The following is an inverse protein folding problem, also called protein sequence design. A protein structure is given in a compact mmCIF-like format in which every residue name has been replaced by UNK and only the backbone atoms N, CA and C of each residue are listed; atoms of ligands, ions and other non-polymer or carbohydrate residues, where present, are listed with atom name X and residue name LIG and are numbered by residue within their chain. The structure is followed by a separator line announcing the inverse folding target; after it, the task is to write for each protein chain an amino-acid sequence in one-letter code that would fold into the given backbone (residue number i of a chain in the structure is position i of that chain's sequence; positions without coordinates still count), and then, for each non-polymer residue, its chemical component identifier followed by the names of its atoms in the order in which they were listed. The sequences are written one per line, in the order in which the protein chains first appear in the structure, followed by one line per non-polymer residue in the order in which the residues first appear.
data_IF_371519866857
#
_entry.id   IF_371519866857
#
_cell.length_a   1.000
_cell.length_b   1.000
_cell.length_c   1.000
_cell.angle_alpha   90.00
_cell.angle_beta   90.00
_cell.angle_gamma   90.00
#
_symmetry.space_group_name_H-M   'P 1'
#
loop_
_entity.id
_entity.type
_entity.pdbx_description
1 polymer ?
#
# COMPACT_ATOMS: atom_id res chain seq x y z
N UNK A 1 -11.63 -27.67 -35.43
CA UNK A 1 -10.62 -28.87 -35.59
C UNK A 1 -10.12 -29.75 -36.15
N UNK A 2 -11.23 -30.60 -36.66
CA UNK A 2 -11.39 -31.86 -37.85
C UNK A 2 -11.64 -31.29 -39.09
N UNK A 3 -12.04 -30.06 -39.40
CA UNK A 3 -11.83 -28.85 -40.43
C UNK A 3 -10.34 -28.89 -41.01
N UNK A 4 -9.01 -28.57 -40.22
CA UNK A 4 -8.34 -28.08 -39.69
C UNK A 4 -7.00 -29.57 -39.26
N UNK A 5 -7.71 -30.42 -39.24
CA UNK A 5 -6.89 -31.86 -39.30
C UNK A 5 -6.01 -31.96 -38.05
N UNK A 6 -6.07 -31.35 -37.20
CA UNK A 6 -5.58 -30.96 -35.93
C UNK A 6 -5.62 -31.49 -34.76
N UNK A 7 -6.20 -32.67 -34.43
CA UNK A 7 -6.89 -32.90 -33.59
C UNK A 7 -6.05 -33.56 -32.51
N UNK A 8 -5.08 -34.32 -33.23
CA UNK A 8 -3.81 -35.08 -32.30
C UNK A 8 -2.57 -34.00 -32.24
N UNK A 9 -2.67 -33.02 -32.73
CA UNK A 9 -0.98 -32.12 -32.72
C UNK A 9 -1.37 -30.82 -31.41
N UNK A 10 -2.59 -31.34 -30.55
CA UNK A 10 -2.96 -30.02 -29.37
C UNK A 10 -2.05 -30.60 -28.53
N UNK A 11 -1.16 -29.97 -28.00
CA UNK A 11 -0.09 -30.07 -26.53
C UNK A 11 -1.03 -29.22 -25.67
N UNK A 12 -1.18 -28.27 -25.32
CA UNK A 12 -2.11 -27.45 -24.44
C UNK A 12 -3.08 -26.74 -25.26
N UNK A 13 -3.97 -25.80 -23.84
CA UNK A 13 -5.04 -25.02 -24.38
C UNK A 13 -4.71 -23.85 -23.32
N UNK A 14 -4.80 -23.02 -24.10
CA UNK A 14 -4.53 -21.60 -22.68
C UNK A 14 -6.08 -20.94 -22.24
N UNK A 15 -6.53 -20.89 -21.26
CA UNK A 15 -7.48 -20.23 -21.28
C UNK A 15 -7.42 -19.62 -20.23
N UNK A 16 -9.26 -18.44 -19.79
CA UNK A 16 -9.63 -17.63 -18.55
C UNK A 16 -10.03 -18.33 -17.39
N UNK A 17 -9.85 -19.83 -17.66
CA UNK A 17 -10.32 -20.78 -16.68
C UNK A 17 -11.82 -20.37 -16.60
N UNK A 18 -12.48 -20.12 -17.39
CA UNK A 18 -14.34 -20.29 -17.58
C UNK A 18 -14.39 -21.82 -17.49
N UNK A 19 -15.75 -21.87 -16.40
CA UNK A 19 -16.10 -23.02 -16.34
C UNK A 19 -16.45 -23.67 -17.18
N UNK A 20 -17.30 -23.35 -18.13
CA UNK A 20 -17.54 -24.11 -19.56
C UNK A 20 -16.27 -24.38 -20.52
N UNK A 21 -15.70 -23.63 -20.71
CA UNK A 21 -14.06 -23.80 -21.26
C UNK A 21 -13.14 -24.93 -20.66
N UNK A 22 -13.55 -24.99 -19.27
CA UNK A 22 -12.38 -26.05 -18.59
C UNK A 22 -13.21 -27.30 -18.68
N UNK A 23 -14.53 -27.41 -18.61
CA UNK A 23 -15.29 -28.43 -19.18
C UNK A 23 -15.07 -28.94 -20.63
N UNK A 24 -15.29 -28.31 -21.74
CA UNK A 24 -14.23 -28.29 -23.04
C UNK A 24 -12.78 -28.96 -23.37
N UNK A 25 -12.41 -28.94 -22.41
CA UNK A 25 -11.19 -29.23 -22.47
C UNK A 25 -10.84 -30.54 -21.76
N UNK A 26 -11.90 -30.76 -20.99
CA UNK A 26 -11.29 -31.66 -20.39
C UNK A 26 -12.20 -33.08 -21.07
N UNK A 27 -13.28 -32.91 -21.90
CA UNK A 27 -13.46 -33.28 -22.42
C UNK A 27 -12.77 -33.15 -24.04
N UNK A 28 -11.86 -32.82 -24.37
CA UNK A 28 -11.26 -33.30 -25.42
C UNK A 28 -9.62 -33.45 -25.19
N UNK A 29 -9.52 -33.93 -23.64
CA UNK A 29 -8.51 -34.48 -23.03
C UNK A 29 -7.22 -33.52 -23.30
N UNK A 30 -6.97 -32.29 -23.38
CA UNK A 30 -5.93 -31.30 -23.72
C UNK A 30 -5.48 -31.13 -22.27
N UNK A 31 -4.42 -30.68 -22.18
CA UNK A 31 -3.57 -29.92 -21.14
C UNK A 31 -3.58 -28.56 -21.14
N UNK A 32 -4.75 -27.81 -19.83
CA UNK A 32 -5.31 -26.86 -19.57
C UNK A 32 -4.01 -26.18 -19.12
N UNK A 33 -3.51 -24.79 -19.40
CA UNK A 33 -2.94 -23.51 -18.80
C UNK A 33 -3.55 -22.38 -18.90
N UNK A 34 -3.48 -21.91 -17.69
CA UNK A 34 -4.21 -21.10 -17.07
C UNK A 34 -3.98 -19.57 -17.55
N UNK A 35 -4.76 -18.53 -18.37
CA UNK A 35 -4.28 -17.46 -18.49
C UNK A 35 -3.78 -17.01 -17.74
N UNK A 36 -2.46 -16.18 -17.51
CA UNK A 36 -1.53 -15.26 -17.20
C UNK A 36 -2.15 -13.50 -16.99
N UNK A 37 -2.63 -13.66 -17.81
CA UNK A 37 -2.99 -11.75 -17.89
C UNK A 37 -4.72 -11.99 -16.98
N UNK A 38 -5.41 -13.14 -17.26
CA UNK A 38 -6.66 -13.50 -16.28
C UNK A 38 -6.07 -13.36 -14.52
N UNK A 39 -4.99 -13.99 -14.69
CA UNK A 39 -4.98 -14.25 -13.07
C UNK A 39 -3.98 -12.41 -12.64
N UNK A 40 -3.41 -12.24 -13.47
CA UNK A 40 -2.76 -10.91 -12.88
C UNK A 40 -4.08 -9.91 -12.84
N UNK A 41 -5.26 -10.02 -13.61
CA UNK A 41 -6.83 -8.96 -13.58
C UNK A 41 -7.42 -9.39 -12.50
N UNK A 42 -7.11 -10.59 -11.88
CA UNK A 42 -8.10 -11.02 -10.40
C UNK A 42 -7.58 -10.47 -9.39
N UNK A 43 -6.09 -10.60 -9.47
CA UNK A 43 -5.15 -10.01 -8.24
C UNK A 43 -5.26 -8.58 -8.08
N UNK A 44 -5.54 -7.97 -9.01
CA UNK A 44 -5.24 -6.72 -9.31
C UNK A 44 -6.94 -5.89 -8.79
N UNK A 45 -8.44 -6.26 -9.45
CA UNK A 45 -9.46 -6.10 -9.06
C UNK A 45 -9.64 -6.30 -7.79
N UNK A 46 -9.42 -7.33 -7.12
CA UNK A 46 -9.40 -7.71 -5.40
C UNK A 46 -8.79 -6.40 -4.46
N UNK A 47 -7.16 -6.07 -4.85
CA UNK A 47 -6.65 -4.87 -5.08
C UNK A 47 -7.64 -3.37 -4.65
N UNK A 48 -8.47 -3.17 -6.28
CA UNK A 48 -9.01 -2.12 -6.21
C UNK A 48 -10.32 -2.24 -5.44
N UNK A 49 -10.93 -3.23 -4.78
CA UNK A 49 -11.73 -3.09 -3.90
C UNK A 49 -11.64 -2.89 -2.55
N UNK A 50 -10.10 -2.59 -2.18
CA UNK A 50 -9.87 -2.05 -0.71
C UNK A 50 -9.95 -0.88 -0.83
N UNK A 51 -9.60 0.08 -2.02
CA UNK A 51 -9.70 1.87 -2.64
C UNK A 51 -11.16 1.87 -3.60
N UNK A 52 -11.67 0.98 -3.16
CA UNK A 52 -13.13 1.20 -3.85
C UNK A 52 -13.84 2.47 -3.67
N UNK A 53 -13.81 2.97 -2.31
CA UNK A 53 -14.09 4.51 -1.92
C UNK A 53 -13.71 5.86 -2.21
N UNK A 54 -12.09 5.48 -2.15
CA UNK A 54 -11.06 6.53 -3.34
C UNK A 54 -11.25 6.71 -4.38
N UNK A 55 -11.11 5.54 -5.72
CA UNK A 55 -11.57 5.46 -6.85
C UNK A 55 -13.26 6.00 -6.60
N UNK A 56 -14.13 5.74 -5.90
CA UNK A 56 -15.51 6.00 -6.01
C UNK A 56 -15.36 7.96 -5.77
N UNK A 57 -14.69 8.30 -5.11
CA UNK A 57 -14.37 9.81 -4.95
C UNK A 57 -14.03 10.42 -6.45
N UNK A 58 -13.09 9.61 -7.27
CA UNK A 58 -12.44 10.08 -8.58
C UNK A 58 -13.18 9.97 -9.59
N UNK A 59 -14.10 8.73 -9.56
CA UNK A 59 -15.19 8.91 -10.73
C UNK A 59 -16.01 9.99 -10.57
N UNK A 60 -16.08 10.69 -9.44
CA UNK A 60 -17.13 11.59 -9.16
C UNK A 60 -16.77 12.75 -9.78
N UNK A 61 -15.18 13.31 -9.15
CA UNK A 61 -15.07 14.10 -10.01
C UNK A 61 -14.83 14.07 -11.21
N UNK A 62 -14.52 13.01 -12.08
CA UNK A 62 -14.63 12.93 -13.71
C UNK A 62 -15.59 13.22 -14.30
N UNK A 63 -16.62 12.32 -12.97
CA UNK A 63 -18.23 12.45 -14.14
C UNK A 63 -18.88 13.76 -13.79
N UNK A 64 -18.33 14.57 -13.16
CA UNK A 64 -18.90 16.13 -13.06
C UNK A 64 -17.94 16.84 -13.91
N UNK A 65 -16.58 16.75 -14.06
CA UNK A 65 -16.28 17.40 -15.45
C UNK A 65 -16.55 16.71 -16.59
N UNK A 66 -16.88 15.62 -16.99
CA UNK A 66 -17.58 15.01 -18.00
C UNK A 66 -19.11 15.71 -18.50
N UNK A 67 -20.05 15.93 -17.45
CA UNK A 67 -21.30 16.16 -17.49
C UNK A 67 -21.73 18.01 -17.33
N UNK A 68 -20.67 18.42 -16.98
CA UNK A 68 -20.67 20.11 -17.24
C UNK A 68 -19.46 20.38 -18.52
N UNK A 69 -20.40 20.79 -18.66
CA UNK A 69 -19.49 21.81 -20.18
C UNK A 69 -18.53 22.81 -19.55
N UNK A 70 -19.01 23.48 -18.70
CA UNK A 70 -18.96 25.03 -17.97
C UNK A 70 -17.72 24.34 -17.37
N UNK A 71 -17.61 23.47 -16.32
CA UNK A 71 -16.32 22.97 -15.94
C UNK A 71 -15.38 22.58 -16.11
N UNK A 72 -15.69 21.78 -17.34
CA UNK A 72 -14.76 21.14 -18.44
C UNK A 72 -13.79 22.32 -18.92
N UNK A 73 -14.62 23.28 -19.75
CA UNK A 73 -13.99 25.03 -20.28
C UNK A 73 -13.21 25.25 -19.15
N UNK A 74 -13.17 25.60 -18.13
CA UNK A 74 -12.89 26.07 -16.52
C UNK A 74 -11.43 25.04 -16.80
N UNK A 75 -11.29 23.84 -16.43
CA UNK A 75 -10.22 22.71 -16.05
C UNK A 75 -9.22 23.21 -17.56
N UNK A 76 -10.23 23.34 -18.54
CA UNK A 76 -9.04 23.59 -19.64
C UNK A 76 -8.57 24.97 -20.03
N UNK A 77 -8.86 26.26 -19.09
CA UNK A 77 -8.33 27.27 -19.17
C UNK A 77 -7.36 27.49 -18.12
N UNK A 78 -7.70 26.86 -16.74
CA UNK A 78 -6.57 26.40 -15.57
C UNK A 78 -5.25 25.66 -16.15
N UNK A 79 -5.42 24.75 -17.17
CA UNK A 79 -3.82 23.85 -16.96
C UNK A 79 -3.56 24.51 -18.78
N UNK A 80 -4.02 25.33 -19.14
CA UNK A 80 -3.84 26.44 -20.09
C UNK A 80 -2.36 27.45 -19.83
N UNK A 81 -3.36 28.00 -18.67
CA UNK A 81 -2.46 28.43 -17.06
C UNK A 81 -1.53 28.24 -16.57
N UNK A 82 -1.38 27.22 -16.59
CA UNK A 82 -0.49 25.94 -15.84
C UNK A 82 0.35 25.91 -17.15
N UNK A 83 0.77 26.30 -18.02
CA UNK A 83 1.68 25.73 -19.12
C UNK A 83 1.19 24.12 -19.52
N UNK A 84 0.20 23.47 -19.01
CA UNK A 84 0.16 21.89 -18.96
C UNK A 84 -0.54 21.55 -20.43
N UNK A 85 -0.16 20.13 -20.65
CA UNK A 85 -0.99 19.76 -21.88
C UNK A 85 -2.57 19.89 -21.44
N UNK A 86 -3.55 20.16 -22.27
CA UNK A 86 -4.65 20.11 -22.22
C UNK A 86 -5.45 18.81 -21.97
N UNK A 87 -5.20 18.11 -21.18
CA UNK A 87 -5.37 16.34 -20.86
C UNK A 87 -7.30 16.51 -20.67
N UNK A 88 -8.06 15.66 -21.68
CA UNK A 88 -9.05 15.54 -21.14
C UNK A 88 -9.11 14.47 -20.01
N UNK A 89 -10.04 14.61 -18.65
CA UNK A 89 -10.00 13.46 -17.94
C UNK A 89 -10.63 11.70 -18.57
N UNK A 90 -9.70 10.49 -18.01
CA UNK A 90 -10.34 9.49 -18.49
C UNK A 90 -11.30 9.06 -17.39
N UNK A 91 -12.32 8.09 -18.12
CA UNK A 91 -13.52 7.64 -17.09
C UNK A 91 -13.02 6.11 -17.23
N UNK A 92 -13.11 5.73 -16.21
CA UNK A 92 -13.06 4.27 -15.99
C UNK A 92 -14.55 3.02 -16.76
N UNK A 93 -13.43 2.29 -17.48
CA UNK A 93 -14.42 0.83 -17.63
C UNK A 93 -14.12 0.10 -17.32
N UNK A 94 -15.79 -0.85 -16.45
CA UNK A 94 -15.44 -1.48 -15.54
C UNK A 94 -15.35 -3.00 -15.78
N UNK A 95 -14.88 -3.34 -17.41
CA UNK A 95 -14.81 -4.38 -18.20
C UNK A 95 -13.22 -4.82 -17.74
N UNK A 96 -12.48 -3.33 -17.65
CA UNK A 96 -10.90 -3.58 -17.20
C UNK A 96 -10.33 -2.49 -16.59
N UNK A 97 -9.38 -3.30 -15.83
CA UNK A 97 -9.00 -2.80 -14.64
C UNK A 97 -7.60 -1.34 -15.52
N UNK A 98 -7.39 -2.12 -16.44
CA UNK A 98 -6.36 -0.54 -17.08
C UNK A 98 -7.13 0.77 -17.21
N UNK A 99 -8.63 0.49 -17.49
CA UNK A 99 -9.09 2.08 -17.41
C UNK A 99 -8.77 2.62 -16.04
N UNK A 100 -9.33 1.65 -14.89
CA UNK A 100 -8.96 2.61 -13.60
C UNK A 100 -7.67 3.46 -13.32
N UNK A 101 -6.71 2.01 -14.04
CA UNK A 101 -5.53 2.84 -13.64
C UNK A 101 -5.47 4.22 -14.38
N UNK A 102 -5.79 4.20 -15.76
CA UNK A 102 -5.32 5.21 -16.37
C UNK A 102 -6.06 6.42 -16.09
N UNK A 103 -7.02 6.17 -15.65
CA UNK A 103 -7.94 7.23 -14.76
C UNK A 103 -7.45 7.65 -13.39
N UNK A 104 -6.58 7.17 -12.66
CA UNK A 104 -5.91 7.54 -11.40
C UNK A 104 -4.26 8.16 -12.02
N UNK A 105 -4.00 7.65 -13.10
CA UNK A 105 -2.73 7.97 -13.69
C UNK A 105 -3.33 9.52 -13.86
N UNK A 106 -4.28 9.54 -14.54
CA UNK A 106 -4.80 11.39 -15.40
C UNK A 106 -4.48 12.17 -14.62
N UNK A 107 -5.62 11.58 -13.44
CA UNK A 107 -5.95 12.73 -12.33
C UNK A 107 -4.70 13.35 -11.88
N UNK A 108 -3.58 11.85 -11.88
CA UNK A 108 -2.70 12.90 -10.56
C UNK A 108 -1.58 13.67 -11.34
N UNK A 109 -1.54 13.40 -13.08
CA UNK A 109 -1.26 14.69 -14.08
C UNK A 109 -1.61 15.63 -13.99
N UNK A 110 -2.68 16.20 -13.96
CA UNK A 110 -3.47 17.37 -13.85
C UNK A 110 -4.21 17.68 -12.27
N UNK A 111 -3.48 17.17 -11.03
CA UNK A 111 -3.98 17.44 -9.70
C UNK A 111 -3.97 18.50 -9.79
N UNK A 112 -3.25 19.44 -9.54
CA UNK A 112 -3.08 20.98 -8.81
C UNK A 112 -3.80 21.63 -9.99
N UNK A 113 -4.06 21.74 -11.33
CA UNK A 113 -5.07 22.55 -12.02
C UNK A 113 -6.61 21.63 -11.49
N UNK A 114 -6.49 20.36 -11.21
CA UNK A 114 -8.19 19.77 -10.52
C UNK A 114 -8.57 20.16 -8.94
N UNK A 115 -7.63 20.79 -8.58
CA UNK A 115 -7.86 20.80 -7.31
C UNK A 115 -7.59 23.13 -7.32
N UNK A 116 -7.14 23.49 -8.27
CA UNK A 116 -7.51 25.03 -8.34
C UNK A 116 -8.79 24.98 -8.86
N UNK A 117 -9.66 24.36 -9.87
CA UNK A 117 -10.87 24.43 -10.78
C UNK A 117 -12.26 23.90 -9.71
N UNK A 118 -11.69 22.91 -8.98
CA UNK A 118 -12.77 22.39 -7.90
C UNK A 118 -13.00 23.24 -7.04
N UNK A 119 -11.69 24.20 -6.07
CA UNK A 119 -11.61 25.28 -5.36
C UNK A 119 -12.74 26.17 -5.64
N UNK A 120 -12.38 26.53 -6.97
CA UNK A 120 -13.03 27.27 -7.99
C UNK A 120 -14.95 27.55 -8.17
N UNK A 121 -15.18 26.51 -8.60
CA UNK A 121 -16.68 26.03 -8.86
C UNK A 121 -17.45 25.01 -7.57
N UNK A 122 -16.72 24.14 -7.41
CA UNK A 122 -17.45 22.85 -6.42
C UNK A 122 -16.32 22.49 -5.17
N UNK A 123 -15.82 23.37 -4.31
CA UNK A 123 -14.92 22.97 -3.35
C UNK A 123 -15.55 21.52 -2.83
N UNK A 124 -16.81 20.89 -2.42
CA UNK A 124 -17.20 19.86 -1.90
C UNK A 124 -16.56 18.39 -2.19
N UNK A 125 -15.98 18.66 -3.92
CA UNK A 125 -15.75 17.65 -4.28
C UNK A 125 -14.20 17.48 -3.85
N UNK A 126 -13.81 18.70 -3.98
CA UNK A 126 -11.78 18.18 -3.61
C UNK A 126 -11.87 17.47 -2.72
N UNK A 127 -10.40 16.51 -2.90
CA UNK A 127 -9.90 15.25 -1.86
C UNK A 127 -9.43 15.91 -0.96
N UNK A 128 -9.25 15.30 0.19
CA UNK A 128 -8.11 15.71 1.03
C UNK A 128 -6.64 15.60 0.40
N UNK A 129 -5.89 16.06 1.59
CA UNK A 129 -4.50 15.75 0.88
C UNK A 129 -3.90 14.38 1.27
N UNK A 130 -4.44 13.57 2.43
CA UNK A 130 -4.49 12.13 2.53
C UNK A 130 -4.87 11.48 1.36
N UNK A 131 -6.26 11.70 0.80
CA UNK A 131 -6.28 11.16 -0.51
C UNK A 131 -5.44 11.32 -1.52
N UNK A 132 -5.03 12.01 -1.79
CA UNK A 132 -3.54 12.61 -2.85
C UNK A 132 -2.45 11.72 -2.45
N UNK A 133 -2.15 11.75 -1.24
CA UNK A 133 -0.82 10.50 -1.13
C UNK A 133 -1.70 9.27 -1.42
N UNK A 134 -2.84 9.02 -1.04
CA UNK A 134 -2.99 7.34 -1.03
C UNK A 134 -3.23 7.41 -3.01
N UNK A 135 -3.75 8.18 -3.49
CA UNK A 135 -3.61 8.04 -5.09
C UNK A 135 -2.29 7.60 -5.73
N UNK A 136 -1.59 8.59 -5.42
CA UNK A 136 -0.44 8.55 -5.44
C UNK A 136 0.90 7.33 -5.40
N UNK A 137 0.55 6.66 -4.27
CA UNK A 137 0.90 5.44 -3.59
C UNK A 137 0.41 4.11 -4.12
N UNK A 138 -1.13 4.28 -4.41
CA UNK A 138 -1.86 3.26 -5.32
C UNK A 138 -1.37 3.01 -7.01
N UNK A 139 -0.97 4.37 -6.87
CA UNK A 139 -0.43 4.59 -8.93
C UNK A 139 0.43 3.78 -8.93
N UNK A 140 1.66 4.47 -8.33
CA UNK A 140 3.19 3.21 -7.95
C UNK A 140 2.94 1.91 -7.91
N UNK A 141 2.05 1.58 -7.01
CA UNK A 141 2.12 0.21 -6.98
C UNK A 141 1.52 -0.60 -7.89
N UNK A 142 0.35 -0.07 -8.76
CA UNK A 142 -0.37 -0.46 -9.83
C UNK A 142 0.59 -0.58 -11.53
N UNK A 143 1.32 0.44 -11.71
CA UNK A 143 1.98 0.88 -12.50
C UNK A 143 2.47 -0.66 -13.48
N UNK A 144 4.01 -0.93 -12.64
CA UNK A 144 4.34 -2.23 -12.13
C UNK A 144 3.36 -3.09 -13.60
N UNK A 145 1.89 -3.66 -12.43
CA UNK A 145 1.21 -4.50 -12.78
C UNK A 145 0.26 -4.20 -14.55
N UNK A 146 0.14 -3.18 -14.56
CA UNK A 146 -0.63 -2.67 -15.80
C UNK A 146 0.86 -2.39 -17.38
N UNK A 147 1.73 -2.61 -17.11
CA UNK A 147 2.89 -2.45 -17.82
C UNK A 147 2.92 -4.29 -18.60
N UNK A 148 2.90 -4.90 -17.15
CA UNK A 148 3.05 -6.36 -17.64
C UNK A 148 1.94 -6.71 -18.23
N UNK A 149 0.50 -6.13 -17.86
CA UNK A 149 -0.93 -6.51 -18.67
C UNK A 149 -0.74 -5.85 -20.32
N UNK A 150 -0.11 -4.60 -20.47
CA UNK A 150 -0.13 -3.90 -21.59
C UNK A 150 0.83 -5.09 -22.87
N UNK A 151 2.05 -5.54 -22.11
CA UNK A 151 2.73 -6.46 -22.74
C UNK A 151 2.25 -7.57 -23.34
N UNK A 152 2.03 -8.71 -21.95
CA UNK A 152 1.17 -10.01 -21.86
C UNK A 152 0.24 -10.00 -22.91
N UNK A 153 -0.45 -8.54 -22.89
CA UNK A 153 -2.09 -8.12 -24.15
C UNK A 153 -1.75 -7.84 -25.73
N UNK A 154 -0.53 -7.68 -26.17
CA UNK A 154 0.54 -7.53 -26.82
C UNK A 154 0.39 -9.12 -27.96
N UNK A 155 -0.28 -9.00 -29.39
CA UNK A 155 -0.48 -9.97 -29.33
C UNK A 155 0.93 -10.07 -30.46
N UNK A 156 1.82 -9.34 -30.24
CA UNK A 156 2.87 -9.10 -31.57
C UNK A 156 4.31 -9.84 -31.16
N UNK A 157 4.63 -10.19 -29.55
CA UNK A 157 5.98 -11.01 -29.28
C UNK A 157 5.68 -11.73 -28.64
N UNK A 158 6.92 -12.83 -28.10
CA UNK A 158 6.60 -13.87 -27.35
C UNK A 158 6.58 -13.76 -26.14
N UNK A 159 5.68 -13.47 -25.44
CA UNK A 159 5.59 -13.53 -23.89
C UNK A 159 5.62 -14.44 -23.08
N UNK A 160 5.66 -15.88 -23.62
CA UNK A 160 5.90 -17.12 -22.68
C UNK A 160 7.26 -17.11 -22.20
N UNK A 161 8.49 -16.77 -23.03
CA UNK A 161 9.50 -17.05 -22.22
C UNK A 161 10.41 -15.55 -21.60
N UNK A 162 9.55 -14.72 -21.18
CA UNK A 162 9.92 -13.83 -20.15
C UNK A 162 9.07 -13.93 -19.20
N UNK A 163 7.68 -15.07 -18.66
CA UNK A 163 7.14 -15.25 -17.91
C UNK A 163 8.23 -16.43 -17.15
N UNK A 164 8.83 -17.30 -17.84
CA UNK A 164 9.60 -18.12 -16.72
C UNK A 164 10.49 -17.16 -15.62
N UNK A 165 10.72 -15.83 -15.53
CA UNK A 165 11.33 -15.14 -14.64
C UNK A 165 10.64 -14.21 -13.82
N UNK A 166 9.05 -14.49 -13.91
CA UNK A 166 8.09 -14.12 -12.88
C UNK A 166 7.89 -15.23 -11.73
N UNK A 167 7.83 -16.19 -12.66
CA UNK A 167 7.05 -17.54 -12.26
C UNK A 167 7.90 -18.27 -10.79
N UNK A 168 9.44 -18.29 -10.93
CA UNK A 168 10.39 -18.99 -9.78
C UNK A 168 9.89 -18.45 -8.77
N UNK A 169 9.76 -17.22 -8.27
CA UNK A 169 9.57 -16.35 -7.09
C UNK A 169 7.58 -16.73 -6.54
N UNK A 170 7.06 -16.90 -7.41
CA UNK A 170 5.41 -17.03 -7.15
C UNK A 170 5.18 -18.50 -6.54
N UNK A 171 5.86 -19.91 -7.00
CA UNK A 171 5.61 -20.86 -7.48
C UNK A 171 5.27 -22.03 -5.97
N UNK A 172 5.52 -21.37 -5.06
CA UNK A 172 5.48 -22.48 -3.72
C UNK A 172 4.67 -21.55 -3.11
N UNK A 173 3.30 -22.19 -2.96
CA UNK A 173 2.27 -21.91 -1.84
C UNK A 173 0.91 -21.90 -2.27
N UNK A 174 0.14 -22.62 -1.59
CA UNK A 174 -1.61 -22.62 -1.61
C UNK A 174 -2.04 -21.84 -2.12
N UNK A 175 -3.19 -21.82 -3.16
CA UNK A 175 -4.23 -20.92 -3.62
C UNK A 175 -5.06 -19.85 -2.28
N UNK A 176 -5.12 -20.43 -1.53
CA UNK A 176 -5.81 -19.72 -0.39
C UNK A 176 -4.72 -18.32 0.34
N UNK A 177 -3.12 -18.90 0.14
CA UNK A 177 -2.06 -18.10 0.90
C UNK A 177 -2.33 -17.14 -0.41
N UNK A 178 -2.09 -17.00 -1.53
CA UNK A 178 -1.95 -15.62 -2.56
C UNK A 178 -3.16 -14.91 -2.27
N UNK A 179 -4.17 -15.00 -1.78
CA UNK A 179 -5.31 -14.17 -1.50
C UNK A 179 -5.09 -12.88 -0.58
N UNK A 180 -3.98 -13.36 0.57
CA UNK A 180 -3.25 -12.84 1.70
C UNK A 180 -2.41 -12.03 1.41
N UNK A 181 -1.21 -12.09 0.19
CA UNK A 181 -0.41 -11.32 0.08
C UNK A 181 -0.21 -9.46 -0.95
N UNK A 182 -1.35 -9.89 -1.38
CA UNK A 182 -1.42 -8.41 -2.50
C UNK A 182 -2.09 -7.57 -1.40
N UNK A 183 -3.54 -8.28 -0.44
CA UNK A 183 -3.77 -7.28 0.44
C UNK A 183 -3.13 -6.72 1.41
N UNK A 184 -2.20 -8.18 2.13
CA UNK A 184 -1.36 -7.17 3.15
C UNK A 184 -0.36 -6.51 2.56
N UNK A 185 0.14 -6.25 1.48
CA UNK A 185 1.30 -5.52 0.63
C UNK A 185 0.65 -4.11 1.04
N UNK A 186 -0.97 -4.42 0.50
CA UNK A 186 -1.75 -3.26 0.09
C UNK A 186 -2.14 -2.42 1.36
N UNK A 187 -2.46 -3.23 2.36
CA UNK A 187 -2.65 -2.65 3.83
C UNK A 187 -1.79 -2.39 4.23
N UNK A 188 -0.95 -2.89 4.14
CA UNK A 188 0.41 -2.42 4.97
C UNK A 188 1.03 -1.29 4.46
N UNK A 189 0.94 -0.67 2.97
CA UNK A 189 1.77 0.48 2.47
C UNK A 189 0.47 1.54 3.05
N UNK A 190 -0.94 1.60 3.21
CA UNK A 190 -1.87 2.40 3.79
C UNK A 190 -1.76 2.88 5.20
N UNK A 191 -0.96 1.71 5.91
CA UNK A 191 -1.44 1.88 8.05
C UNK A 191 -0.74 3.41 8.07
N UNK A 192 -1.66 3.93 9.08
CA UNK A 192 -0.64 5.23 9.47
C UNK A 192 -0.79 4.88 11.26
N UNK A 193 -0.16 5.72 11.95
CA UNK A 193 -0.44 5.66 13.07
C UNK A 193 -1.58 6.76 13.34
N UNK A 194 -2.47 6.68 13.24
CA UNK A 194 -3.58 6.82 14.23
C UNK A 194 -3.97 7.58 15.46
N UNK A 195 -4.01 9.11 15.60
CA UNK A 195 -4.15 9.81 16.57
C UNK A 195 -3.08 10.15 17.02
N UNK A 196 -1.97 9.73 16.28
CA UNK A 196 -0.54 10.12 16.85
C UNK A 196 0.38 11.65 15.46
N UNK A 197 0.66 12.22 16.52
CA UNK A 197 1.51 13.56 15.98
C UNK A 197 2.84 12.93 16.00
N UNK A 198 3.64 13.87 14.79
CA UNK A 198 5.22 13.79 15.61
C UNK A 198 5.67 15.47 15.74
N UNK A 199 5.89 15.53 16.98
CA UNK A 199 6.24 16.78 18.02
C UNK A 199 7.40 17.77 17.11
N UNK A 200 8.01 17.27 16.21
CA UNK A 200 8.94 17.94 15.82
C UNK A 200 8.51 18.79 14.43
N UNK A 201 8.02 17.89 13.33
CA UNK A 201 7.04 18.17 12.08
C UNK A 201 6.21 18.31 12.38
N UNK A 202 5.13 18.26 13.09
CA UNK A 202 3.86 18.13 13.37
C UNK A 202 3.37 17.41 12.42
N UNK A 203 3.63 16.43 11.70
CA UNK A 203 3.05 15.58 11.19
C UNK A 203 2.06 14.86 11.56
N UNK A 204 0.58 14.66 11.27
CA UNK A 204 -0.44 14.08 11.89
C UNK A 204 -0.57 12.49 11.27
N UNK A 205 -1.04 11.37 11.81
CA UNK A 205 -1.04 10.13 10.99
C UNK A 205 0.13 9.56 9.99
N UNK A 206 1.42 9.38 10.67
CA UNK A 206 2.47 9.37 9.30
C UNK A 206 2.55 7.61 9.42
N UNK A 207 3.14 7.40 8.85
CA UNK A 207 3.54 5.86 8.18
C UNK A 207 4.83 5.57 8.67
N UNK A 208 4.78 4.33 8.60
CA UNK A 208 6.48 3.86 9.11
C UNK A 208 7.31 3.87 10.22
N UNK A 209 7.89 3.65 10.67
CA UNK A 209 8.58 3.93 12.51
C UNK A 209 8.18 5.02 12.99
N UNK A 210 7.53 4.33 14.13
CA UNK A 210 7.05 5.79 14.99
C UNK A 210 7.80 5.68 16.30
N UNK A 211 8.53 6.77 16.94
CA UNK A 211 10.01 6.50 17.38
C UNK A 211 8.67 7.25 19.30
N UNK A 212 8.68 6.83 20.17
CA UNK A 212 8.18 7.50 21.32
C UNK A 212 9.15 7.30 22.37
N UNK A 213 9.49 8.34 23.10
CA UNK A 213 10.43 8.86 24.17
C UNK A 213 9.99 8.15 25.27
N UNK A 214 11.22 7.18 25.66
CA UNK A 214 10.57 6.76 27.30
C UNK A 214 10.86 7.64 28.55
N UNK A 215 11.66 9.20 28.30
CA UNK A 215 11.67 10.05 29.32
C UNK A 215 10.42 11.28 29.15
N UNK A 216 9.97 11.93 28.21
CA UNK A 216 9.79 12.45 27.87
C UNK A 216 7.97 12.21 28.01
N UNK A 217 7.03 13.13 28.03
CA UNK A 217 5.95 12.86 28.41
C UNK A 217 5.13 12.95 26.95
N UNK A 218 4.02 12.12 26.30
CA UNK A 218 3.79 12.37 25.35
C UNK A 218 4.16 12.76 24.05
N UNK A 219 5.88 12.73 23.60
CA UNK A 219 6.81 12.95 23.00
C UNK A 219 6.86 11.60 21.95
N UNK A 220 6.45 12.17 20.52
CA UNK A 220 6.46 10.52 19.71
C UNK A 220 7.23 11.95 18.53
N UNK A 221 7.88 11.01 17.40
CA UNK A 221 9.06 11.25 16.58
C UNK A 221 8.13 10.29 15.63
N UNK A 222 8.29 11.02 14.24
CA UNK A 222 8.50 10.17 13.15
C UNK A 222 10.16 9.56 12.91
N UNK A 223 10.22 8.56 11.55
CA UNK A 223 11.33 8.31 11.73
C UNK A 223 12.28 9.55 10.84
N UNK A 224 12.14 10.32 9.73
CA UNK A 224 13.03 11.02 9.42
C UNK A 224 13.05 12.09 10.56
N UNK A 225 12.28 12.81 11.59
CA UNK A 225 12.39 13.36 12.61
C UNK A 225 13.61 12.98 13.33
N UNK A 226 13.60 11.67 14.14
CA UNK A 226 14.32 10.51 14.77
C UNK A 226 15.50 10.25 14.21
N UNK A 227 16.10 10.03 12.39
CA UNK A 227 17.30 9.99 12.08
C UNK A 227 18.04 11.39 11.69
N UNK A 228 17.20 12.69 12.06
CA UNK A 228 17.78 13.87 11.25
C UNK A 228 18.32 14.26 13.38
N UNK A 229 18.02 13.73 14.46
CA UNK A 229 18.33 14.13 15.47
C UNK A 229 17.36 15.38 15.80
N UNK A 230 16.57 14.97 15.61
CA UNK A 230 15.37 16.28 15.66
C UNK A 230 15.11 16.56 17.92
N UNK A 231 15.85 17.74 18.39
CA UNK A 231 15.53 18.30 19.69
C UNK A 231 14.54 19.15 20.09
N UNK A 232 14.70 18.99 21.72
CA UNK A 232 13.60 20.02 22.04
C UNK A 232 14.61 20.64 23.20
N UNK A 233 13.23 21.60 24.42
CA UNK A 233 13.50 22.32 25.47
C UNK A 233 14.02 21.32 26.63
N UNK A 234 13.06 19.57 26.16
CA UNK A 234 12.26 18.51 27.05
C UNK A 234 13.07 17.62 26.25
N UNK A 235 13.64 17.66 25.25
CA UNK A 235 14.09 16.28 24.37
C UNK A 235 15.44 16.51 23.91
N UNK A 236 16.32 15.31 24.16
CA UNK A 236 17.64 15.12 23.23
C UNK A 236 17.45 14.08 22.64
N UNK A 237 18.69 14.15 21.71
CA UNK A 237 18.98 12.57 20.68
C UNK A 237 19.88 11.45 21.99
N UNK A 238 19.98 11.74 23.36
CA UNK A 238 20.28 11.18 24.14
C UNK A 238 19.59 10.54 24.88
N UNK A 239 18.11 10.74 25.18
CA UNK A 239 17.29 10.15 25.66
C UNK A 239 16.82 8.58 25.00
N UNK A 240 16.50 7.77 25.46
CA UNK A 240 15.50 6.48 24.79
C UNK A 240 14.64 6.44 24.49
N UNK A 241 14.31 5.81 22.93
CA UNK A 241 13.32 6.04 22.18
C UNK A 241 12.80 4.44 21.51
N UNK A 242 11.47 4.48 22.21
CA UNK A 242 10.99 2.93 21.54
C UNK A 242 10.39 3.21 20.31
N UNK A 243 11.16 1.93 19.66
CA UNK A 243 10.51 1.98 18.20
C UNK A 243 8.85 1.08 18.01
N UNK A 244 8.14 2.03 17.65
CA UNK A 244 6.95 1.11 17.48
C UNK A 244 6.57 1.36 15.95
N UNK A 245 6.02 -0.30 15.71
CA UNK A 245 5.81 -0.48 14.53
C UNK A 245 3.89 -0.87 14.55
N UNK A 246 3.78 -0.16 13.48
CA UNK A 246 2.11 -0.76 12.84
C UNK A 246 2.40 -2.05 12.80
N UNK A 247 0.80 -2.82 13.08
CA UNK A 247 0.92 -4.05 12.86
C UNK A 247 1.34 -4.61 11.50
N UNK A 248 0.85 -3.75 10.30
CA UNK A 248 0.96 -3.92 8.98
C UNK A 248 2.66 -3.89 8.20
N UNK A 249 3.46 -3.02 9.02
CA UNK A 249 4.89 -2.68 8.98
C UNK A 249 5.53 -4.50 9.55
N UNK A 250 5.35 -4.28 10.74
CA UNK A 250 5.43 -5.47 11.51
C UNK A 250 5.54 -6.60 10.60
N UNK A 251 3.98 -6.84 9.94
CA UNK A 251 3.80 -8.00 8.43
C UNK A 251 4.85 -8.17 7.88
N UNK A 252 5.08 -6.74 7.27
CA UNK A 252 5.96 -6.77 6.01
C UNK A 252 7.16 -7.46 6.63
N UNK A 253 7.98 -6.83 7.70
CA UNK A 253 9.04 -7.56 7.64
C UNK A 253 9.63 -8.49 8.31
N UNK A 254 8.55 -9.32 8.86
CA UNK A 254 8.49 -9.94 9.82
C UNK A 254 7.79 -11.50 9.02
N UNK A 255 6.77 -11.41 8.29
CA UNK A 255 6.12 -12.28 7.78
C UNK A 255 6.53 -13.29 7.06
N UNK A 256 7.78 -14.12 7.16
CA UNK A 256 7.45 -15.66 6.78
C UNK A 256 7.82 -16.36 8.15
N UNK A 257 7.89 -16.01 8.92
CA UNK A 257 8.32 -16.85 10.40
C UNK A 257 6.77 -16.77 11.16
N UNK A 258 6.17 -18.45 11.29
CA UNK A 258 5.49 -18.68 12.07
C UNK A 258 5.10 -17.91 13.41
N UNK A 259 4.52 -17.02 13.86
CA UNK A 259 4.53 -16.10 15.03
C UNK A 259 3.28 -16.04 15.49
N UNK A 260 3.40 -15.86 17.15
CA UNK A 260 2.25 -16.19 17.93
C UNK A 260 2.04 -14.47 18.15
N UNK A 261 0.50 -14.55 18.94
CA UNK A 261 -0.05 -13.52 19.19
C UNK A 261 1.12 -12.19 20.45
N UNK A 262 2.21 -12.84 19.97
CA UNK A 262 2.75 -11.98 20.97
C UNK A 262 3.72 -11.07 19.83
N UNK A 263 4.12 -9.88 19.77
CA UNK A 263 4.50 -9.19 18.40
C UNK A 263 6.47 -9.86 18.80
N UNK A 264 7.05 -10.11 18.53
CA UNK A 264 8.57 -9.66 18.88
C UNK A 264 8.81 -8.45 18.64
N UNK A 265 8.81 -7.75 19.47
CA UNK A 265 9.10 -6.17 19.40
C UNK A 265 10.47 -6.48 20.33
N UNK A 266 11.07 -5.31 19.66
CA UNK A 266 12.56 -5.36 20.45
C UNK A 266 12.78 -4.17 20.85
N UNK A 267 12.67 -4.61 22.45
CA UNK A 267 12.50 -2.94 23.85
C UNK A 267 14.03 -2.55 24.08
N UNK A 268 13.90 -1.10 24.08
CA UNK A 268 14.62 -0.29 24.35
C UNK A 268 14.93 0.02 25.82
N UNK A 269 15.90 -0.49 26.50
CA UNK A 269 15.88 0.05 27.57
C UNK A 269 15.79 1.43 28.14
N UNK A 270 14.79 1.83 29.01
CA UNK A 270 14.69 3.22 29.80
C UNK A 270 15.75 4.33 30.25
N UNK A 271 16.45 3.38 30.83
CA UNK A 271 17.55 3.69 31.56
C UNK A 271 19.46 3.77 30.72
N UNK A 272 19.55 2.68 29.82
CA UNK A 272 20.74 2.69 29.11
C UNK A 272 20.65 2.70 28.01
N UNK A 273 19.64 2.74 27.19
CA UNK A 273 19.18 2.62 25.70
C UNK A 273 19.60 2.12 24.98
N UNK A 274 19.93 0.71 26.02
CA UNK A 274 20.32 -0.56 25.05
C UNK A 274 19.40 -1.22 24.62
N UNK A 275 19.55 -1.34 23.17
CA UNK A 275 17.96 -1.80 22.39
C UNK A 275 18.49 -3.74 21.74
N UNK A 276 17.43 -4.03 22.20
CA UNK A 276 17.25 -5.25 21.41
C UNK A 276 16.70 -6.80 22.43
N UNK A 277 16.20 -6.05 23.12
CA UNK A 277 15.97 -7.07 24.92
C UNK A 277 13.99 -7.42 24.32
N UNK A 278 14.28 -8.62 24.18
CA UNK A 278 12.62 -9.45 24.74
C UNK A 278 12.24 -9.04 25.84
N UNK A 279 10.72 -8.98 25.84
CA UNK A 279 9.88 -8.43 27.27
C UNK A 279 10.52 -8.97 28.81
N UNK A 280 11.05 -10.06 28.76
CA UNK A 280 11.55 -10.97 29.61
C UNK A 280 12.94 -10.45 30.19
N UNK A 281 13.73 -10.19 28.78
CA UNK A 281 15.49 -10.27 28.65
C UNK A 281 15.42 -8.56 29.29
N UNK A 282 14.27 -7.54 28.81
CA UNK A 282 14.52 -6.24 29.73
C UNK A 282 13.93 -6.41 31.03
N UNK A 283 12.86 -6.85 31.44
CA UNK A 283 12.89 -6.94 32.81
C UNK A 283 14.14 -7.66 33.72
N UNK A 284 14.62 -8.47 32.98
CA UNK A 284 16.06 -8.98 33.70
C UNK A 284 16.84 -8.42 33.83
N UNK A 285 17.30 -7.09 32.48
CA UNK A 285 18.34 -6.89 32.37
C UNK A 285 17.92 -5.12 33.01
N UNK A 286 17.17 -4.46 33.23
CA UNK A 286 16.10 -3.71 34.42
C UNK A 286 16.47 -4.01 36.17
N UNK A 287 15.95 -5.18 36.33
CA UNK A 287 16.31 -5.40 37.63
C UNK A 287 17.88 -5.89 38.29
N UNK A 288 18.46 -6.42 37.34
CA UNK A 288 19.98 -6.66 37.78
C UNK A 288 20.74 -5.69 37.58
N UNK A 289 20.31 -4.88 36.71
CA UNK A 289 21.81 -3.32 36.54
C UNK A 289 20.95 -2.00 36.56
N UNK A 290 19.55 -1.57 37.28
CA UNK A 290 19.10 -0.26 37.78
C UNK A 290 18.55 -0.52 38.40
N UNK A 291 18.14 -1.56 39.97
CA UNK A 291 17.62 -2.20 40.75
C UNK A 291 17.34 -0.37 41.61
N UNK A 292 18.59 0.18 41.99
CA UNK A 292 18.65 1.88 42.66
C UNK A 292 18.14 3.07 41.66
N UNK A 293 17.30 2.55 40.67
CA UNK A 293 17.30 3.58 39.93
C UNK A 293 15.61 4.36 40.07
N UNK A 294 15.48 5.46 40.53
CA UNK A 294 14.48 6.43 41.12
C UNK A 294 13.69 6.92 39.84
N UNK A 295 14.64 7.29 38.96
CA UNK A 295 13.61 8.08 37.61
C UNK A 295 12.59 7.15 37.28
N UNK A 296 11.02 8.23 37.32
CA UNK A 296 10.18 7.79 36.04
C UNK A 296 10.37 7.45 34.51
N UNK A 297 10.23 6.64 34.16
CA UNK A 297 10.25 6.49 32.96
C UNK A 297 8.91 5.52 32.42
N UNK A 298 8.65 5.90 31.09
CA UNK A 298 8.12 5.41 30.55
C UNK A 298 7.98 3.73 30.08
N UNK A 299 7.29 2.87 30.91
CA UNK A 299 7.82 1.65 30.29
C UNK A 299 7.59 1.14 28.73
N UNK A 300 8.61 0.18 28.07
CA UNK A 300 8.81 0.66 26.54
C UNK A 300 7.53 -0.67 25.51
N UNK A 301 7.52 -1.71 26.66
CA UNK A 301 6.46 -2.75 26.88
C UNK A 301 4.81 -2.40 26.74
N UNK A 302 4.93 -1.55 27.49
CA UNK A 302 3.37 -0.96 27.79
C UNK A 302 3.03 0.05 26.66
N UNK A 303 4.25 0.67 26.47
CA UNK A 303 4.18 1.95 24.93
C UNK A 303 3.85 1.43 23.70
N UNK A 304 4.11 -0.16 23.49
CA UNK A 304 4.28 -0.81 22.59
C UNK A 304 3.02 -1.25 22.38
N UNK A 305 2.11 -1.77 23.02
CA UNK A 305 0.62 -2.38 23.24
C UNK A 305 -0.42 -1.77 22.75
N UNK A 306 -1.18 -2.11 21.96
CA UNK A 306 -2.49 -1.43 21.60
C UNK A 306 -3.58 -0.97 22.89
N UNK A 307 -3.69 0.20 23.08
CA UNK A 307 -4.56 0.11 24.08
C UNK A 307 -3.37 0.31 25.51
N UNK A 308 -2.73 0.40 25.44
CA UNK A 308 -1.85 0.46 26.63
C UNK A 308 -1.77 1.83 27.13
N UNK A 309 -1.87 2.16 28.20
CA UNK A 309 -1.53 3.73 29.03
C UNK A 309 0.03 3.72 29.20
N UNK A 310 0.62 3.79 28.42
CA UNK A 310 2.44 4.45 28.97
C UNK A 310 2.22 5.46 29.98
N UNK A 311 0.99 5.42 31.12
CA UNK A 311 1.22 6.98 31.77
C UNK A 311 2.79 6.45 32.46
N UNK A 312 3.86 8.39 32.48
CA UNK A 312 4.28 7.85 33.78
C UNK A 312 3.60 8.26 34.71
#
# INVERSE_FOLDING_TARGET
MQDWQITNKITCVVSDNAANIQAAIRLGEWRPVGCFAHTLNLIVQNGLKVISEIVGKVKSIVEYFKKSCTAQTKLESVLKQMGLPILKLKQECPTRWNSCYEMLERILRVKDAVISTLALIRNELNLQIADWEVLETVVAILKPFFEVTVEVSSQNHVTLSKISNINTSYSTGNPSAKKCLFRRYFLAKMNRHEGVSCDSCLKNNFRGRRYKCLICIDYDLCAACYESGATTNQHTTEHPMQCILSRSDFDLYYGGEALTLEQPQAYTCPFCNRMGFTDTALMEHVTAEHADTTLAVVCPVCASMPGGEPTL
#
